data_IF_728358047417
#
_entry.id   IF_728358047417
#
_cell.length_a   1.000
_cell.length_b   1.000
_cell.length_c   1.000
_cell.angle_alpha   90.00
_cell.angle_beta   90.00
_cell.angle_gamma   90.00
#
_symmetry.space_group_name_H-M   'P 1'
#
loop_
_entity.id
_entity.type
_entity.pdbx_description
1 polymer ?
#
# COMPACT_ATOMS: atom_id res chain seq x y z
N UNK A 1 8.80 -15.68 5.50
CA UNK A 1 8.25 -16.26 4.65
C UNK A 1 6.31 -16.08 4.29
N UNK A 2 5.49 -15.88 5.99
CA UNK A 2 4.50 -15.39 5.78
C UNK A 2 4.08 -14.12 5.33
N UNK A 3 4.73 -13.06 6.07
CA UNK A 3 5.32 -11.85 5.86
C UNK A 3 5.48 -11.10 4.44
N UNK A 4 6.56 -11.94 4.11
CA UNK A 4 7.02 -11.62 2.50
C UNK A 4 5.78 -11.81 1.79
N UNK A 5 4.97 -13.11 1.57
CA UNK A 5 4.06 -13.68 1.04
C UNK A 5 2.98 -12.25 0.92
N UNK A 6 2.82 -11.49 1.84
CA UNK A 6 1.35 -10.79 1.87
C UNK A 6 2.81 -9.74 1.44
N UNK A 7 3.61 -8.83 1.72
CA UNK A 7 4.54 -8.05 1.30
C UNK A 7 4.50 -7.73 -0.52
N UNK A 8 4.83 -9.17 -0.75
CA UNK A 8 4.89 -9.09 -2.67
C UNK A 8 3.39 -9.15 -3.05
N UNK A 9 2.07 -9.20 -2.52
CA UNK A 9 1.07 -9.24 -2.92
C UNK A 9 0.39 -7.83 -2.58
N UNK A 10 0.67 -7.33 -2.01
CA UNK A 10 0.69 -5.45 -1.79
C UNK A 10 1.48 -5.05 -2.67
N UNK A 11 2.68 -5.24 -2.94
CA UNK A 11 3.58 -4.98 -4.08
C UNK A 11 3.05 -4.85 -5.43
N UNK A 12 2.18 -6.19 -5.74
CA UNK A 12 1.94 -5.90 -7.15
C UNK A 12 0.21 -5.16 -7.29
N UNK A 13 0.22 -5.02 -6.05
CA UNK A 13 -1.35 -3.61 -6.48
C UNK A 13 -0.85 -2.63 -6.32
N UNK A 14 0.57 -2.14 -5.41
CA UNK A 14 1.02 -0.85 -5.80
C UNK A 14 1.32 -0.68 -7.16
N UNK A 15 2.41 -1.39 -6.90
CA UNK A 15 3.00 -1.52 -8.84
C UNK A 15 2.02 -0.88 -9.93
N UNK A 16 0.66 -1.75 -9.54
CA UNK A 16 -0.63 -1.94 -10.45
C UNK A 16 -0.65 -0.45 -10.73
N UNK A 17 -1.08 -0.23 -9.05
CA UNK A 17 -1.73 1.35 -9.39
C UNK A 17 -0.53 2.77 -9.35
N UNK A 18 0.67 2.07 -9.87
CA UNK A 18 1.86 2.88 -9.65
C UNK A 18 2.29 3.56 -10.81
N UNK A 19 2.06 5.42 -11.10
CA UNK A 19 2.00 6.03 -12.30
C UNK A 19 3.56 6.46 -12.60
N UNK A 20 4.05 6.37 -11.48
CA UNK A 20 5.63 6.92 -11.72
C UNK A 20 6.78 5.99 -11.09
N UNK A 21 6.60 4.26 -10.95
CA UNK A 21 7.51 3.22 -10.53
C UNK A 21 8.35 3.39 -9.43
N UNK A 22 7.78 3.97 -8.23
CA UNK A 22 8.56 3.92 -6.78
C UNK A 22 8.49 2.42 -6.02
N UNK A 23 7.34 1.56 -6.12
CA UNK A 23 7.15 0.45 -5.31
C UNK A 23 7.78 -1.09 -5.67
N UNK A 24 8.96 -0.92 -5.94
CA UNK A 24 10.07 -2.05 -6.17
C UNK A 24 10.12 -2.98 -5.22
N UNK A 25 10.15 -4.56 -5.52
CA UNK A 25 10.80 -5.68 -4.77
C UNK A 25 12.26 -6.04 -5.31
N UNK A 26 12.52 -5.15 -5.85
CA UNK A 26 13.82 -5.42 -6.54
C UNK A 26 14.99 -4.37 -6.16
N UNK A 27 16.01 -4.33 -5.57
CA UNK A 27 17.07 -3.32 -5.51
C UNK A 27 16.79 -2.46 -6.52
N UNK A 28 16.06 -1.08 -6.54
CA UNK A 28 16.40 -0.29 -7.56
C UNK A 28 18.20 -0.04 -7.69
N UNK A 29 18.15 0.24 -8.84
CA UNK A 29 19.94 -0.20 -9.22
C UNK A 29 20.18 1.86 -9.35
N UNK A 30 18.75 2.30 -8.78
CA UNK A 30 18.97 3.52 -8.41
C UNK A 30 20.11 3.18 -6.76
N UNK A 31 21.22 2.82 -6.99
CA UNK A 31 22.29 2.64 -5.63
C UNK A 31 21.39 3.68 -4.55
N UNK A 32 21.20 2.69 -2.92
CA UNK A 32 20.80 2.84 -1.77
C UNK A 32 18.90 3.17 -1.67
N UNK A 33 18.69 2.87 -2.40
CA UNK A 33 16.96 2.92 -2.15
C UNK A 33 16.34 0.94 -1.36
N UNK A 34 16.27 1.06 -0.49
CA UNK A 34 16.25 -0.37 0.43
C UNK A 34 14.79 -0.58 -0.10
N UNK A 35 14.28 -2.27 -0.27
CA UNK A 35 13.47 -2.76 -0.43
C UNK A 35 12.44 -2.56 0.49
N UNK A 36 11.21 -2.26 0.32
CA UNK A 36 9.64 -1.92 0.91
C UNK A 36 9.67 -2.85 2.04
N UNK A 37 10.22 -2.36 3.02
CA UNK A 37 9.57 -3.53 4.50
C UNK A 37 8.07 -4.00 4.31
N UNK A 38 7.43 -4.65 5.41
CA UNK A 38 6.13 -5.11 5.40
C UNK A 38 5.34 -4.10 5.54
N UNK A 39 5.40 -3.20 6.80
CA UNK A 39 4.83 -2.17 7.16
C UNK A 39 5.14 -0.99 6.17
N UNK A 40 6.00 -0.71 5.50
CA UNK A 40 5.88 0.22 4.71
C UNK A 40 5.00 -0.49 3.09
N UNK A 41 4.82 -1.69 3.04
CA UNK A 41 4.05 -1.76 1.77
C UNK A 41 2.39 -1.80 2.44
N UNK A 42 2.55 -2.08 3.97
CA UNK A 42 1.16 -1.57 4.08
C UNK A 42 0.43 0.50 4.48
N UNK A 43 1.63 0.41 5.10
CA UNK A 43 1.54 2.48 4.85
C UNK A 43 1.47 2.52 3.18
N UNK A 44 1.78 2.57 2.44
CA UNK A 44 1.29 2.90 1.40
C UNK A 44 0.29 2.45 0.45
N UNK A 45 -0.32 0.99 0.83
CA UNK A 45 -1.43 0.62 0.54
C UNK A 45 -2.75 1.34 1.05
N UNK A 46 -2.57 2.07 2.47
CA UNK A 46 -3.12 3.15 3.21
C UNK A 46 -3.21 4.04 2.58
N UNK A 47 -2.27 4.40 1.83
CA UNK A 47 -1.99 5.68 1.52
C UNK A 47 -3.04 6.04 0.04
N UNK A 48 -2.63 4.86 -0.90
CA UNK A 48 -3.36 4.91 -2.44
C UNK A 48 -5.34 4.83 -2.42
N UNK A 49 -5.32 4.24 -1.05
CA UNK A 49 -6.91 3.57 -0.70
C UNK A 49 -7.27 5.02 -0.55
N UNK A 50 -6.78 5.91 0.57
CA UNK A 50 -7.64 7.24 0.72
C UNK A 50 -6.47 8.35 0.27
N UNK A 51 -6.09 8.75 -0.75
CA UNK A 51 -5.03 9.43 -1.62
C UNK A 51 -5.47 10.93 -1.18
N UNK A 52 -7.10 10.91 -1.62
CA UNK A 52 -7.01 12.35 -1.14
C UNK A 52 -7.28 13.08 0.82
N UNK A 53 -7.25 11.79 1.43
CA UNK A 53 -6.82 12.23 2.77
C UNK A 53 -5.55 12.82 2.95
N UNK A 54 -4.60 11.65 2.43
CA UNK A 54 -2.89 11.64 2.86
C UNK A 54 -2.41 13.12 2.46
N UNK A 55 -2.70 13.53 1.17
CA UNK A 55 -2.21 14.29 -0.16
C UNK A 55 -3.13 15.43 0.85
N UNK A 56 -3.83 16.21 1.91
CA UNK A 56 -4.36 17.03 2.21
C UNK A 56 -3.33 17.16 3.40
N UNK A 57 -2.43 16.14 4.28
CA UNK A 57 -1.69 16.25 5.24
C UNK A 57 0.28 16.50 4.56
N UNK A 58 0.36 15.76 3.79
CA UNK A 58 1.88 15.88 3.18
C UNK A 58 1.85 15.69 1.87
N UNK A 59 3.00 16.51 1.37
CA UNK A 59 3.34 16.37 0.11
C UNK A 59 3.43 15.29 -0.57
N UNK A 60 3.82 13.84 0.04
CA UNK A 60 3.94 13.14 0.22
C UNK A 60 4.10 11.66 1.18
N UNK A 61 3.25 10.56 0.95
CA UNK A 61 3.11 9.58 2.58
C UNK A 61 4.31 9.04 2.87
N UNK A 62 5.47 8.95 2.11
CA UNK A 62 6.68 9.10 2.61
C UNK A 62 6.78 9.61 4.10
N UNK A 63 6.58 10.84 3.82
CA UNK A 63 6.86 11.41 4.87
C UNK A 63 5.97 10.97 6.63
N UNK A 64 5.33 10.52 6.20
CA UNK A 64 4.94 10.00 7.27
C UNK A 64 4.95 8.53 7.96
N UNK A 65 5.43 8.45 9.26
CA UNK A 65 5.66 6.81 9.84
C UNK A 65 4.29 6.17 9.62
N UNK A 66 4.51 4.74 9.76
CA UNK A 66 3.66 3.89 9.97
C UNK A 66 2.16 3.95 11.15
N UNK A 67 3.69 4.29 11.87
CA UNK A 67 1.63 4.38 13.55
C UNK A 67 1.01 5.95 13.04
N UNK A 68 1.50 6.62 12.22
CA UNK A 68 1.09 7.92 11.84
C UNK A 68 -0.31 8.25 11.24
N UNK A 69 -0.30 6.40 9.81
CA UNK A 69 -0.84 6.27 9.00
C UNK A 69 -1.90 5.50 9.78
N UNK A 70 -1.59 4.92 10.13
CA UNK A 70 -2.34 3.68 10.86
C UNK A 70 -3.55 4.70 12.05
N UNK A 71 -2.63 6.00 12.86
CA UNK A 71 -3.29 6.39 13.63
C UNK A 71 -4.28 7.37 12.87
N UNK A 72 -4.32 8.26 11.78
CA UNK A 72 -5.05 8.80 11.16
C UNK A 72 -5.68 8.41 10.54
N UNK A 73 -5.82 6.99 9.95
CA UNK A 73 -6.63 5.95 9.23
C UNK A 73 -7.63 5.76 9.97
N UNK A 74 -7.65 5.33 11.94
CA UNK A 74 -8.28 5.08 12.70
C UNK A 74 -9.27 6.68 13.20
N UNK A 75 -8.72 7.84 13.45
CA UNK A 75 -9.21 8.66 13.66
C UNK A 75 -10.19 9.94 12.31
N UNK A 76 -10.00 8.91 11.36
CA UNK A 76 -11.07 9.29 10.21
C UNK A 76 -12.23 8.52 9.99
N UNK A 77 -11.63 7.10 11.14
CA UNK A 77 -13.19 6.22 10.54
C UNK A 77 -12.89 5.21 9.49
N UNK A 78 -12.05 5.08 8.61
CA UNK A 78 -11.25 4.58 7.42
C UNK A 78 -10.67 3.37 7.61
N UNK A 79 -10.06 3.50 8.77
CA UNK A 79 -9.31 2.46 9.09
C UNK A 79 -10.04 0.51 8.94
N UNK A 80 -10.87 0.68 9.01
CA UNK A 80 -11.93 -0.75 9.42
C UNK A 80 -11.86 -1.09 7.69
N UNK A 81 -12.62 -0.27 7.10
CA UNK A 81 -12.61 -0.63 5.28
C UNK A 81 -11.54 -0.73 4.64
N UNK A 82 -10.24 0.08 4.74
CA UNK A 82 -8.80 -0.20 4.42
C UNK A 82 -8.35 -1.25 4.83
N UNK A 83 -8.64 -1.89 6.27
CA UNK A 83 -8.17 -3.36 6.32
C UNK A 83 -8.61 -4.09 6.11
N UNK A 84 -10.40 -4.41 5.71
CA UNK A 84 -10.86 -5.01 5.11
C UNK A 84 -10.63 -5.40 3.97
N UNK A 85 -10.39 -3.98 2.57
CA UNK A 85 -9.79 -4.36 1.92
C UNK A 85 -8.47 -5.61 1.57
N UNK A 86 -7.44 -4.81 2.33
CA UNK A 86 -6.01 -5.40 2.51
C UNK A 86 -5.84 -6.57 2.57
N UNK A 87 -7.16 -7.24 3.90
CA UNK A 87 -7.83 -8.59 3.74
C UNK A 87 -8.06 -9.57 2.61
N UNK A 88 -8.87 -8.86 2.12
CA UNK A 88 -9.46 -9.16 0.37
C UNK A 88 -8.08 -9.39 0.01
N UNK A 89 -7.23 -8.63 -0.63
CA UNK A 89 -5.83 -8.35 -1.21
C UNK A 89 -4.99 -9.84 -0.74
N UNK A 90 -4.59 -10.00 0.38
CA UNK A 90 -4.37 -11.06 1.38
C UNK A 90 -4.21 -12.75 0.80
N UNK A 91 -5.69 -12.49 1.13
CA UNK A 91 -6.37 -13.79 0.75
C UNK A 91 -7.04 -14.13 -0.46
N UNK A 92 -7.04 -13.47 -1.62
CA UNK A 92 -7.23 -13.77 -2.83
C UNK A 92 -5.73 -14.56 -3.81
N UNK A 93 -6.89 -15.15 -4.45
CA UNK A 93 -5.71 -15.80 -5.66
C UNK A 93 -5.67 -15.38 -7.03
N UNK A 94 -6.25 -14.09 -7.04
CA UNK A 94 -6.47 -13.18 -8.43
C UNK A 94 -5.37 -12.59 -8.30
N UNK A 95 -4.35 -12.83 -7.73
CA UNK A 95 -2.87 -12.26 -8.51
C UNK A 95 -2.94 -11.49 -9.73
N UNK A 96 -2.67 -10.24 -10.22
CA UNK A 96 -2.55 -9.63 -11.11
C UNK A 96 -3.52 -9.35 -11.52
N UNK A 97 -4.93 -9.43 -11.50
CA UNK A 97 -6.09 -9.44 -11.95
C UNK A 97 -6.53 -7.99 -11.64
N UNK A 98 -6.57 -7.34 -12.69
CA UNK A 98 -6.74 -5.65 -12.91
C UNK A 98 -8.37 -5.10 -12.75
N UNK A 99 -8.93 -5.91 -12.57
CA UNK A 99 -10.76 -5.92 -11.94
C UNK A 99 -10.60 -5.61 -11.19
N UNK A 100 -10.09 -7.06 -10.25
CA UNK A 100 -9.69 -7.17 -9.17
C UNK A 100 -9.41 -5.93 -8.11
N UNK A 101 -8.22 -5.03 -8.68
CA UNK A 101 -7.43 -4.48 -8.33
C UNK A 101 -8.22 -2.73 -8.28
N UNK A 102 -8.95 -2.91 -9.74
CA UNK A 102 -10.29 -1.63 -9.51
C UNK A 102 -10.97 -1.66 -8.59
N UNK A 103 -11.60 -3.38 -8.02
CA UNK A 103 -12.93 -2.91 -7.03
C UNK A 103 -12.46 -2.94 -5.75
N UNK A 104 -10.54 -2.46 -5.49
CA UNK A 104 -10.30 -2.51 -4.04
C UNK A 104 -10.36 -0.62 -4.26
N UNK A 105 -10.22 -0.17 -5.06
CA UNK A 105 -10.37 1.43 -5.21
C UNK A 105 -11.84 1.75 -4.68
N UNK A 106 -12.76 1.47 -5.20
CA UNK A 106 -14.12 1.68 -5.63
C UNK A 106 -14.60 1.53 -3.76
#
# INVERSE_FOLDING_TARGET
MKNDLIRRKILNFLQWNDKNGYYTDERCDLEEVPRLTYEDSIKYFFGVLNEDFYYNLVDNIFELEFDEVIRYAKNNEFYENTYKKLNLLINTNKVNDISFYRNLLN
#
